data_IF_390165181965
#
_entry.id   IF_390165181965
#
_cell.length_a   1.000
_cell.length_b   1.000
_cell.length_c   1.000
_cell.angle_alpha   90.00
_cell.angle_beta   90.00
_cell.angle_gamma   90.00
#
_symmetry.space_group_name_H-M   'P 1'
#
loop_
_entity.id
_entity.type
_entity.pdbx_description
1 polymer ?
#
# COMPACT_ATOMS: atom_id res chain seq x y z
N UNK A 1 16.26 -26.69 -7.68
CA UNK A 1 17.37 -26.51 -7.74
C UNK A 1 17.56 -26.36 -6.00
N UNK A 2 18.19 -25.58 -5.61
CA UNK A 2 17.87 -24.92 -4.19
C UNK A 2 17.10 -25.44 -3.33
N UNK A 3 15.87 -25.40 -3.04
CA UNK A 3 15.31 -26.14 -2.11
C UNK A 3 15.69 -27.32 -2.02
N UNK A 4 15.78 -28.47 -2.41
CA UNK A 4 16.00 -29.53 -2.63
C UNK A 4 17.30 -29.50 -2.00
N UNK A 5 18.59 -28.79 -2.49
CA UNK A 5 19.97 -28.91 -1.82
C UNK A 5 20.02 -28.81 0.18
N UNK A 6 19.13 -27.96 0.05
CA UNK A 6 19.33 -27.50 1.19
C UNK A 6 18.36 -28.91 2.38
N UNK A 7 17.62 -29.10 1.81
CA UNK A 7 16.39 -30.49 2.15
C UNK A 7 17.19 -31.56 2.50
N UNK A 8 18.46 -31.52 1.37
CA UNK A 8 18.83 -32.88 1.00
C UNK A 8 18.15 -33.91 0.80
N UNK A 9 16.98 -33.96 0.36
CA UNK A 9 16.64 -34.88 -0.31
C UNK A 9 14.78 -33.84 -1.01
N UNK A 10 14.36 -34.59 -2.65
CA UNK A 10 12.99 -33.93 -2.58
C UNK A 10 11.62 -34.41 -1.67
N UNK A 11 11.88 -35.31 -1.03
CA UNK A 11 10.82 -35.91 -0.05
C UNK A 11 10.66 -34.94 1.03
N UNK A 12 12.04 -34.69 2.11
CA UNK A 12 12.10 -33.78 2.92
C UNK A 12 11.67 -32.21 2.60
N UNK A 13 12.30 -31.41 1.21
CA UNK A 13 11.98 -30.70 0.41
C UNK A 13 10.51 -30.48 0.81
N UNK A 14 9.18 -31.54 0.13
CA UNK A 14 7.81 -31.58 -0.59
C UNK A 14 7.23 -31.36 1.28
N UNK A 15 7.73 -32.28 2.20
CA UNK A 15 7.25 -32.27 3.67
C UNK A 15 7.63 -31.01 4.11
N UNK A 16 8.55 -30.05 4.20
CA UNK A 16 8.42 -29.01 4.75
C UNK A 16 7.89 -27.70 3.98
N UNK A 17 7.46 -27.89 2.62
CA UNK A 17 6.51 -26.92 1.42
C UNK A 17 5.07 -27.70 2.49
N UNK A 18 4.72 -28.61 2.55
CA UNK A 18 3.43 -28.64 2.91
C UNK A 18 2.99 -28.24 4.06
N UNK A 19 4.29 -28.15 5.45
CA UNK A 19 4.07 -27.91 6.15
C UNK A 19 3.72 -26.41 6.29
N UNK A 20 4.57 -25.73 5.97
CA UNK A 20 4.65 -23.81 5.23
C UNK A 20 3.56 -23.60 4.71
N UNK A 21 2.56 -24.18 3.74
CA UNK A 21 1.47 -24.21 2.81
C UNK A 21 0.32 -23.71 4.07
N UNK A 22 0.04 -24.25 4.97
CA UNK A 22 -0.71 -23.31 6.01
C UNK A 22 -0.53 -21.96 6.88
N UNK A 23 0.52 -21.43 6.49
CA UNK A 23 0.84 -20.00 6.75
C UNK A 23 0.69 -19.59 5.82
N UNK A 24 0.26 -19.95 4.23
CA UNK A 24 -0.10 -18.72 3.32
C UNK A 24 -1.74 -19.15 2.85
N UNK A 25 -2.23 -20.01 3.49
CA UNK A 25 -4.10 -20.05 3.40
C UNK A 25 -4.52 -18.48 3.73
N UNK A 26 -4.16 -17.71 4.61
CA UNK A 26 -4.86 -16.68 4.61
C UNK A 26 -4.08 -15.24 3.29
N UNK A 27 -3.14 -15.38 2.59
CA UNK A 27 -3.00 -14.93 1.78
C UNK A 27 -3.69 -15.50 0.43
N UNK A 28 -3.97 -16.63 -0.05
CA UNK A 28 -4.76 -17.31 -1.10
C UNK A 28 -6.20 -16.98 -0.89
N UNK A 29 -6.85 -16.85 0.18
CA UNK A 29 -7.84 -16.25 -0.30
C UNK A 29 -8.20 -15.07 -0.24
N UNK A 30 -7.18 -14.27 0.32
CA UNK A 30 -7.43 -12.68 1.19
C UNK A 30 -7.36 -11.82 -0.23
N UNK A 31 -6.11 -11.75 -1.05
CA UNK A 31 -5.52 -11.36 -2.25
C UNK A 31 -6.75 -11.80 -3.65
N UNK A 32 -7.59 -12.48 -3.63
CA UNK A 32 -8.21 -12.71 -4.77
C UNK A 32 -9.30 -11.55 -4.66
N UNK A 33 -9.61 -11.67 -3.27
CA UNK A 33 -10.70 -10.75 -2.93
C UNK A 33 -10.45 -9.13 -2.54
N UNK A 34 -9.35 -8.92 -2.21
CA UNK A 34 -8.58 -7.36 -2.32
C UNK A 34 -8.62 -7.07 -3.80
N UNK A 35 -8.22 -7.83 -5.09
CA UNK A 35 -7.92 -7.82 -6.15
C UNK A 35 -9.90 -7.80 -7.09
N UNK A 36 -10.45 -8.34 -6.67
CA UNK A 36 -11.73 -8.27 -6.40
C UNK A 36 -12.40 -6.57 -6.30
N UNK A 37 -12.06 -6.00 -5.09
CA UNK A 37 -12.35 -4.56 -4.91
C UNK A 37 -12.09 -3.75 -5.44
N UNK A 38 -10.46 -3.78 -6.02
CA UNK A 38 -9.64 -3.50 -6.86
C UNK A 38 -10.32 -3.40 -8.05
N UNK A 39 -10.46 -3.89 -8.85
CA UNK A 39 -11.60 -4.34 -10.02
C UNK A 39 -12.90 -3.39 -10.06
N UNK A 40 -13.29 -3.74 -9.13
CA UNK A 40 -14.77 -2.46 -8.29
C UNK A 40 -14.38 -1.51 -8.68
N UNK A 41 -13.39 -1.08 -8.02
CA UNK A 41 -12.75 0.59 -7.45
C UNK A 41 -12.81 1.28 -9.37
N UNK A 42 -11.79 0.48 -10.01
CA UNK A 42 -11.25 0.62 -11.21
C UNK A 42 -12.20 0.52 -12.31
N UNK A 43 -13.16 -0.23 -12.00
CA UNK A 43 -14.43 -0.45 -12.92
C UNK A 43 -15.57 0.36 -12.89
N UNK A 44 -15.18 1.22 -12.07
CA UNK A 44 -16.51 2.27 -11.53
C UNK A 44 -16.17 3.98 -11.81
N UNK A 45 -14.64 3.79 -11.82
CA UNK A 45 -14.57 5.39 -11.66
C UNK A 45 -14.05 5.68 -10.15
N UNK A 46 -14.44 5.38 -9.29
CA UNK A 46 -14.34 5.87 -8.08
C UNK A 46 -12.88 6.40 -7.51
N UNK A 47 -11.74 5.56 -8.35
CA UNK A 47 -10.47 6.16 -7.65
C UNK A 47 -10.65 7.55 -7.95
N UNK A 48 -10.35 7.57 -9.51
CA UNK A 48 -10.38 8.94 -10.34
C UNK A 48 -11.53 10.28 -9.96
N UNK A 49 -12.91 9.87 -9.34
CA UNK A 49 -13.77 10.43 -9.07
C UNK A 49 -13.10 11.43 -7.74
N UNK A 50 -12.66 10.40 -6.49
CA UNK A 50 -12.17 10.37 -5.20
C UNK A 50 -10.85 11.76 -5.29
N UNK A 51 -9.77 11.10 -6.67
CA UNK A 51 -8.37 11.84 -7.09
C UNK A 51 -8.79 13.35 -7.18
N UNK A 52 -9.86 13.28 -8.25
CA UNK A 52 -10.14 14.76 -8.89
C UNK A 52 -10.67 15.74 -7.67
N UNK A 53 -11.63 15.33 -7.07
CA UNK A 53 -12.17 15.91 -5.83
C UNK A 53 -11.03 16.56 -4.71
N UNK A 54 -10.10 15.74 -4.31
CA UNK A 54 -8.78 16.33 -3.99
C UNK A 54 -7.98 17.56 -4.38
N UNK A 55 -8.17 16.90 -5.73
CA UNK A 55 -7.30 18.20 -6.73
C UNK A 55 -7.94 19.79 -6.69
N UNK A 56 -9.70 19.13 -6.85
CA UNK A 56 -10.08 20.53 -7.01
C UNK A 56 -10.27 21.64 -5.45
N UNK A 57 -10.15 20.89 -4.62
CA UNK A 57 -9.99 21.40 -3.27
C UNK A 57 -8.77 21.87 -2.81
N UNK A 58 -7.47 21.74 -3.82
CA UNK A 58 -5.93 21.94 -4.05
C UNK A 58 -5.68 23.23 -4.48
N UNK A 59 -4.37 23.94 -4.08
CA UNK A 59 -3.70 25.17 -4.62
C UNK A 59 -2.49 24.54 -4.94
N UNK A 60 -1.54 25.38 -5.29
CA UNK A 60 -0.17 25.32 -5.54
C UNK A 60 0.35 24.73 -4.61
N UNK A 61 0.12 25.17 -3.48
CA UNK A 61 0.67 25.10 -2.10
C UNK A 61 0.51 23.80 -1.58
N UNK A 62 -0.89 23.88 -1.50
CA UNK A 62 -1.18 22.57 -0.55
C UNK A 62 -1.69 21.04 -1.40
N UNK A 63 -1.34 21.21 -2.86
CA UNK A 63 -1.51 20.02 -3.70
C UNK A 63 -0.87 19.08 -2.79
N UNK A 64 0.21 18.86 -2.73
CA UNK A 64 1.22 17.96 -2.06
C UNK A 64 0.61 16.88 -1.19
N UNK A 65 -0.04 18.00 -0.46
CA UNK A 65 -0.76 17.15 0.81
C UNK A 65 -2.06 16.52 0.54
N UNK A 66 -2.94 17.59 -0.76
CA UNK A 66 -4.09 16.22 -0.63
C UNK A 66 -3.94 15.52 -1.42
N UNK A 67 -2.88 15.32 -2.23
CA UNK A 67 -2.18 14.04 -2.95
C UNK A 67 -1.62 13.14 -1.82
N UNK A 68 -1.11 13.13 -1.18
CA UNK A 68 -0.33 12.36 -0.08
C UNK A 68 -2.08 11.74 1.43
N UNK A 69 -3.02 12.62 1.38
CA UNK A 69 -4.42 12.26 1.76
C UNK A 69 -4.76 10.96 0.86
N UNK A 70 -5.04 11.92 -0.54
CA UNK A 70 -5.73 10.92 -1.33
C UNK A 70 -5.25 9.53 -1.93
N UNK A 71 -3.81 9.73 -1.43
CA UNK A 71 -3.15 8.60 -1.80
C UNK A 71 -3.21 7.52 -0.66
N UNK A 72 -3.30 7.83 0.28
CA UNK A 72 -3.49 7.56 1.98
C UNK A 72 -4.96 6.70 1.90
N UNK A 73 -5.88 7.26 1.27
CA UNK A 73 -7.91 6.73 1.30
C UNK A 73 -7.58 5.73 0.46
N UNK A 74 -6.87 6.08 -0.48
CA UNK A 74 -7.14 5.27 -1.97
C UNK A 74 -6.35 3.86 -1.71
N UNK A 75 -5.27 3.79 -1.02
CA UNK A 75 -4.54 2.65 -0.51
C UNK A 75 -5.43 1.97 0.42
N UNK A 76 -6.02 1.96 0.97
CA UNK A 76 -6.60 1.28 2.11
C UNK A 76 -7.70 0.03 1.07
N UNK A 77 -8.19 0.56 -0.27
CA UNK A 77 -8.85 -0.31 -0.85
C UNK A 77 -8.18 -0.91 -2.37
N UNK A 78 -6.66 -0.24 -2.24
CA UNK A 78 -5.67 -0.66 -3.56
C UNK A 78 -4.48 -0.81 -2.89
N UNK A 79 -3.81 -1.87 -1.77
CA UNK A 79 -3.27 -2.40 -1.05
C UNK A 79 -1.62 -3.24 -2.25
N UNK A 80 -1.86 -1.83 -2.78
CA UNK A 80 -0.44 -2.13 -4.09
C UNK A 80 0.04 -0.73 -4.69
N UNK A 81 1.31 -0.69 -4.30
CA UNK A 81 1.64 0.62 -4.49
C UNK A 81 2.29 0.83 -6.04
N UNK A 82 2.58 -0.54 -7.38
CA UNK A 82 2.46 -0.57 -8.24
C UNK A 82 0.72 -0.01 -9.22
N UNK A 83 -0.50 -0.97 -8.56
CA UNK A 83 -1.33 -1.06 -8.87
C UNK A 83 -2.26 0.29 -8.50
N UNK A 84 -1.83 0.84 -7.24
CA UNK A 84 -2.39 2.52 -7.22
C UNK A 84 -2.03 3.43 -8.22
N UNK A 85 -0.76 3.37 -8.07
CA UNK A 85 0.24 3.79 -9.09
C UNK A 85 -0.27 3.98 -10.54
N UNK A 86 -0.37 2.69 -11.21
CA UNK A 86 -1.12 2.69 -12.53
C UNK A 86 -2.83 3.37 -12.78
N UNK A 87 -3.59 3.84 -11.70
CA UNK A 87 -4.48 4.12 -11.72
C UNK A 87 -4.55 5.63 -11.27
N UNK A 88 -3.82 6.38 -10.25
CA UNK A 88 -3.29 7.61 -9.52
C UNK A 88 -2.18 8.38 -10.21
N UNK A 89 -1.47 7.85 -10.77
CA UNK A 89 -0.16 8.29 -11.51
C UNK A 89 -0.12 8.90 -12.40
N UNK A 90 -0.98 8.95 -13.66
CA UNK A 90 -1.26 9.18 -14.47
C UNK A 90 -2.29 10.75 -14.19
N UNK A 91 -2.98 10.94 -13.24
CA UNK A 91 -3.68 12.33 -12.95
C UNK A 91 -3.08 13.11 -11.84
N UNK A 92 -2.38 12.48 -10.94
CA UNK A 92 -1.31 13.40 -10.33
C UNK A 92 0.09 13.89 -11.24
N UNK A 93 0.58 13.05 -12.30
CA UNK A 93 1.32 13.90 -12.98
C UNK A 93 0.91 15.43 -13.97
N UNK A 94 -0.30 14.47 -14.64
CA UNK A 94 -0.87 15.79 -15.33
C UNK A 94 -1.29 16.85 -14.17
N UNK A 95 -1.93 16.56 -12.80
CA UNK A 95 -1.88 18.05 -11.99
C UNK A 95 -0.96 18.59 -11.95
N UNK A 96 0.07 17.91 -11.38
CA UNK A 96 1.32 18.18 -11.14
C UNK A 96 1.74 19.43 -12.29
N UNK A 97 2.18 18.88 -13.22
CA UNK A 97 2.20 19.90 -14.70
C UNK A 97 1.51 20.86 -14.79
N UNK A 98 -0.16 20.93 -15.01
CA UNK A 98 -0.72 21.70 -15.04
C UNK A 98 -0.67 22.88 -14.04
N UNK A 99 -0.27 22.67 -12.48
CA UNK A 99 -0.42 23.44 -11.58
C UNK A 99 0.88 23.75 -11.29
N UNK A 100 1.89 23.62 -12.34
CA UNK A 100 3.73 23.77 -12.26
C UNK A 100 3.91 23.30 -11.17
N UNK A 101 3.76 22.56 -10.46
CA UNK A 101 4.47 21.59 -9.33
C UNK A 101 5.31 20.66 -9.70
N UNK A 102 6.66 21.17 -8.96
CA UNK A 102 7.72 19.94 -9.17
C UNK A 102 7.15 17.88 -8.94
N UNK A 103 7.48 17.40 -9.98
CA UNK A 103 6.92 15.91 -10.15
C UNK A 103 7.23 15.65 -8.98
N UNK A 104 8.63 15.34 -8.67
CA UNK A 104 9.29 15.04 -7.57
C UNK A 104 8.68 15.04 -6.36
N UNK A 105 7.67 16.02 -6.11
CA UNK A 105 7.16 16.50 -4.99
C UNK A 105 5.82 15.57 -4.62
N UNK A 106 4.90 16.04 -5.77
CA UNK A 106 3.82 15.11 -6.20
C UNK A 106 3.92 13.33 -5.33
N UNK A 107 5.18 12.38 -6.21
CA UNK A 107 5.66 11.93 -6.02
C UNK A 107 5.96 11.47 -5.31
N UNK A 108 6.20 11.66 -4.19
CA UNK A 108 6.66 11.76 -2.92
C UNK A 108 5.58 11.88 -2.06
N UNK A 109 4.81 12.84 -2.22
CA UNK A 109 3.48 12.95 -1.54
C UNK A 109 2.75 11.11 -2.07
N UNK A 110 2.13 10.86 -2.91
CA UNK A 110 2.22 9.93 -3.45
C UNK A 110 2.55 8.20 -2.78
N UNK A 111 3.84 8.44 -2.91
CA UNK A 111 4.98 7.46 -2.07
C UNK A 111 4.34 7.07 -0.38
N UNK A 112 4.73 8.86 0.23
CA UNK A 112 4.25 8.70 1.67
C UNK A 112 2.59 8.38 1.81
N UNK A 113 2.02 8.48 1.04
CA UNK A 113 0.77 8.38 1.20
C UNK A 113 0.13 6.69 1.18
N UNK A 114 1.00 6.26 0.03
CA UNK A 114 0.76 4.65 -0.04
C UNK A 114 1.69 4.02 1.31
N UNK A 115 2.37 4.54 1.55
CA UNK A 115 3.65 4.38 2.47
C UNK A 115 2.66 3.90 4.01
N UNK A 116 1.75 5.16 4.28
CA UNK A 116 1.47 5.52 5.37
C UNK A 116 0.23 4.62 6.15
N UNK A 117 -0.51 4.19 5.22
CA UNK A 117 -1.66 3.25 5.54
C UNK A 117 -1.43 1.67 5.35
N UNK A 118 -0.36 1.55 5.26
CA UNK A 118 0.11 0.24 4.97
C UNK A 118 0.28 -0.48 6.65
N UNK A 119 0.58 0.79 6.87
CA UNK A 119 0.60 0.31 8.89
C UNK A 119 -0.12 0.14 9.45
N UNK A 120 -1.56 0.60 8.57
CA UNK A 120 -2.82 -0.16 9.38
C UNK A 120 -3.34 -1.40 8.83
N UNK A 121 -2.47 -2.16 8.28
CA UNK A 121 -2.75 -3.08 7.30
C UNK A 121 -1.93 -3.98 7.31
N UNK A 122 -2.17 -5.76 8.28
CA UNK A 122 -2.07 -6.34 8.68
C UNK A 122 -1.51 -7.42 7.29
N UNK A 123 -1.68 -7.10 6.14
CA UNK A 123 -1.84 -7.68 4.65
C UNK A 123 0.02 -8.33 4.61
N UNK A 124 0.44 -7.24 4.64
CA UNK A 124 1.84 -7.37 4.22
C UNK A 124 2.36 -8.10 5.12
N UNK A 125 2.32 -8.12 6.19
CA UNK A 125 2.74 -9.26 7.49
C UNK A 125 1.91 -10.72 7.67
N UNK A 126 1.24 -11.09 6.72
CA UNK A 126 0.45 -12.58 7.08
C UNK A 126 1.36 -13.46 7.00
N UNK A 127 2.40 -13.68 6.00
CA UNK A 127 3.44 -14.97 6.03
C UNK A 127 4.37 -14.52 7.44
N UNK A 128 4.65 -13.83 7.72
CA UNK A 128 5.37 -13.20 9.36
C UNK A 128 4.14 -13.70 10.51
N UNK A 129 3.00 -13.58 10.58
CA UNK A 129 2.62 -13.80 11.28
C UNK A 129 2.07 -15.44 11.41
N UNK A 130 2.29 -15.96 9.88
CA UNK A 130 1.67 -17.23 9.97
C UNK A 130 3.03 -18.17 10.70
N UNK A 131 4.11 -17.49 10.46
CA UNK A 131 5.54 -18.46 10.58
C UNK A 131 5.36 -18.04 12.33
N UNK A 132 5.38 -16.63 13.11
CA UNK A 132 5.74 -16.80 14.22
C UNK A 132 4.35 -17.11 15.20
N UNK A 133 3.12 -17.34 14.79
CA UNK A 133 1.86 -17.72 15.58
C UNK A 133 1.35 -16.42 16.00
N UNK A 134 1.46 -15.23 15.83
CA UNK A 134 1.36 -13.61 16.18
C UNK A 134 0.07 -13.67 15.02
N UNK A 135 -0.80 -12.81 15.83
CA UNK A 135 -2.62 -12.46 15.34
C UNK A 135 -2.05 -10.63 14.82
N UNK A 136 -3.01 -10.59 13.97
CA UNK A 136 -3.03 -9.22 13.34
C UNK A 136 -2.83 -8.19 14.59
N UNK A 137 -3.66 -8.48 15.69
CA UNK A 137 -4.25 -7.96 17.37
C UNK A 137 -3.07 -7.40 17.81
N UNK A 138 -2.48 -8.33 17.80
CA UNK A 138 -0.56 -8.62 18.27
C UNK A 138 -0.13 -7.37 17.93
N UNK A 139 0.18 -6.93 16.55
CA UNK A 139 0.91 -6.11 15.89
C UNK A 139 0.43 -4.79 15.79
N UNK A 140 -1.03 -4.44 15.45
CA UNK A 140 -1.99 -3.32 14.76
C UNK A 140 -1.54 -2.21 15.92
N UNK A 141 -1.87 -2.04 17.26
CA UNK A 141 -1.33 -1.14 18.43
C UNK A 141 -0.03 -0.32 17.86
N UNK A 142 1.40 -1.46 17.28
CA UNK A 142 2.44 -0.56 17.15
C UNK A 142 2.21 -0.07 16.03
N UNK A 143 2.03 -0.80 15.27
CA UNK A 143 1.92 -0.03 13.27
C UNK A 143 0.94 1.49 13.40
N UNK A 144 -0.32 1.13 14.36
CA UNK A 144 -0.70 2.59 14.69
C UNK A 144 0.10 3.71 14.93
N UNK A 145 0.95 3.36 15.94
CA UNK A 145 1.88 4.54 16.60
C UNK A 145 2.31 4.79 15.75
N UNK A 146 3.12 4.23 14.99
CA UNK A 146 4.12 4.35 13.72
C UNK A 146 3.46 5.32 12.81
N UNK A 147 2.36 4.33 12.53
CA UNK A 147 1.90 5.40 11.73
C UNK A 147 1.23 7.07 11.95
N UNK A 148 0.84 6.84 12.91
CA UNK A 148 0.66 8.59 13.34
C UNK A 148 2.39 9.28 13.52
N UNK A 149 3.09 9.03 14.11
CA UNK A 149 4.56 9.41 13.79
C UNK A 149 4.50 9.64 12.30
N UNK A 150 5.09 8.56 11.30
CA UNK A 150 5.01 8.71 10.31
C UNK A 150 3.93 10.02 9.54
N UNK A 151 3.13 10.19 10.07
CA UNK A 151 1.89 11.27 9.14
C UNK A 151 2.47 12.57 9.84
N UNK A 152 3.41 12.58 10.79
CA UNK A 152 3.89 14.11 11.15
C UNK A 152 5.22 14.26 10.51
N UNK A 153 5.73 13.55 9.95
CA UNK A 153 7.00 13.11 9.56
C UNK A 153 6.75 13.47 8.20
N UNK A 154 5.82 12.72 7.24
CA UNK A 154 5.50 13.25 6.16
C UNK A 154 4.96 14.43 5.87
N UNK A 155 4.12 14.39 6.99
CA UNK A 155 3.67 16.08 6.57
C UNK A 155 3.94 17.43 6.51
N UNK A 156 5.58 16.85 7.61
CA UNK A 156 6.41 17.77 8.12
C UNK A 156 7.26 17.99 6.81
N UNK A 157 7.66 17.05 6.09
CA UNK A 157 8.73 16.78 4.90
C UNK A 157 8.27 17.31 3.71
N UNK A 158 6.96 16.96 3.59
CA UNK A 158 6.16 17.50 2.27
C UNK A 158 6.14 19.02 2.23
N UNK A 159 5.95 19.74 3.60
CA UNK A 159 5.65 20.95 3.67
C UNK A 159 7.65 21.85 3.50
N UNK A 160 8.20 21.71 3.92
CA UNK A 160 9.88 21.62 4.38
C UNK A 160 10.55 21.83 2.77
N UNK A 161 9.88 21.33 1.54
CA UNK A 161 9.98 20.71 0.24
C UNK A 161 8.73 22.11 -0.27
#
# INVERSE_FOLDING_TARGET
GLGIFFHGSIIKFIKSAETAVGGTVGILIQFPLYFGIMGIFKSTGIINDLSYFFQELSNEYTYPIYTFISASIINFFVPSGGGQWYIQGPLIIQSSLKMGIPLNKSIMAFAYGDQLTNMMQPFWALPLLGITGLKAKDILPYTLIIMLVGFIIFTVGLLAF
#
